data_IF_946923167790
#
_entry.id   IF_946923167790
#
_cell.length_a   1.000
_cell.length_b   1.000
_cell.length_c   1.000
_cell.angle_alpha   90.00
_cell.angle_beta   90.00
_cell.angle_gamma   90.00
#
_symmetry.space_group_name_H-M   'P 1'
#
loop_
_entity.id
_entity.type
_entity.pdbx_description
1 polymer ?
#
# COMPACT_ATOMS: atom_id res chain seq x y z
N UNK A 1 19.35 3.86 -8.36
CA UNK A 1 18.66 4.56 -7.37
C UNK A 1 18.23 5.64 -7.72
N UNK A 2 18.92 6.91 -7.33
CA UNK A 2 18.25 7.96 -7.75
C UNK A 2 17.50 8.64 -8.90
N UNK A 3 18.11 8.19 -10.24
CA UNK A 3 17.60 8.62 -11.26
C UNK A 3 15.97 8.09 -11.41
N UNK A 4 15.90 6.41 -11.17
CA UNK A 4 14.25 6.10 -11.17
C UNK A 4 13.69 6.55 -9.95
N UNK A 5 13.90 6.66 -8.88
CA UNK A 5 12.90 7.37 -7.69
C UNK A 5 12.67 8.73 -8.06
N UNK A 6 13.57 9.68 -8.94
CA UNK A 6 13.11 10.84 -9.88
C UNK A 6 11.82 10.64 -10.44
N UNK A 7 11.91 9.75 -11.54
CA UNK A 7 11.10 9.56 -12.78
C UNK A 7 10.11 9.03 -11.67
N UNK A 8 9.69 8.14 -11.16
CA UNK A 8 8.60 7.44 -10.53
C UNK A 8 7.77 8.75 -9.71
N UNK A 9 8.93 9.60 -8.79
CA UNK A 9 7.86 10.78 -8.24
C UNK A 9 7.68 11.82 -9.33
N UNK A 10 8.27 11.76 -10.37
CA UNK A 10 7.51 13.04 -11.23
C UNK A 10 6.32 12.46 -12.08
N UNK A 11 5.86 11.14 -12.60
CA UNK A 11 5.27 10.55 -12.95
C UNK A 11 3.70 10.69 -12.32
N UNK A 12 4.40 10.04 -10.96
CA UNK A 12 2.87 10.18 -9.87
C UNK A 12 2.34 11.45 -9.68
N UNK A 13 3.46 12.57 -9.45
CA UNK A 13 2.77 14.07 -9.69
C UNK A 13 2.14 14.62 -11.23
N UNK A 14 2.65 13.95 -11.96
CA UNK A 14 1.61 14.34 -13.18
C UNK A 14 0.26 13.75 -13.28
N UNK A 15 0.06 12.41 -12.41
CA UNK A 15 -1.31 12.08 -12.26
C UNK A 15 -2.55 12.99 -11.86
N UNK A 16 -3.55 13.13 -11.97
CA UNK A 16 -4.95 13.67 -11.44
C UNK A 16 -4.86 12.93 -10.11
N UNK A 17 -5.05 14.33 -9.34
CA UNK A 17 -5.48 13.64 -8.05
C UNK A 17 -6.66 12.79 -7.20
N UNK A 18 -7.64 12.73 -7.94
CA UNK A 18 -8.63 11.83 -7.71
C UNK A 18 -7.76 10.12 -7.97
N UNK A 19 -7.15 9.95 -9.00
CA UNK A 19 -6.06 8.69 -9.36
C UNK A 19 -5.42 8.09 -8.11
N UNK A 20 -4.39 9.50 -7.64
CA UNK A 20 -3.54 9.13 -6.94
C UNK A 20 -4.16 8.80 -5.45
N UNK A 21 -5.09 9.57 -5.55
CA UNK A 21 -5.80 9.38 -4.12
C UNK A 21 -6.82 7.86 -4.34
N UNK A 22 -7.62 7.28 -5.15
CA UNK A 22 -7.71 6.16 -4.97
C UNK A 22 -6.50 5.11 -5.65
N UNK A 23 -5.31 5.01 -5.99
CA UNK A 23 -3.98 4.22 -5.61
C UNK A 23 -3.87 4.62 -4.30
N UNK A 24 -3.62 5.68 -3.33
CA UNK A 24 -3.70 5.54 -2.06
C UNK A 24 -4.65 4.73 -1.29
N UNK A 25 -5.47 4.78 -1.80
CA UNK A 25 -6.95 4.20 -0.80
C UNK A 25 -6.92 2.28 -1.42
N UNK A 26 -6.38 2.26 -2.50
CA UNK A 26 -6.37 0.63 -2.37
C UNK A 26 -5.23 0.39 -2.37
N UNK A 27 -4.08 1.22 -2.27
CA UNK A 27 -2.92 0.05 -1.50
C UNK A 27 -3.15 0.37 0.27
N UNK A 28 -3.84 0.98 0.70
CA UNK A 28 -4.19 0.91 2.33
C UNK A 28 -5.46 0.08 2.25
N UNK A 29 -6.56 -0.13 1.66
CA UNK A 29 -7.10 -0.92 1.92
C UNK A 29 -6.03 -2.42 1.50
N UNK A 30 -5.45 -2.78 0.56
CA UNK A 30 -4.96 -3.93 0.73
C UNK A 30 -4.09 -4.32 1.51
N UNK A 31 -3.46 -3.10 2.60
CA UNK A 31 -2.40 -3.63 3.50
C UNK A 31 -3.06 -3.59 4.65
N UNK A 32 -4.34 -3.11 4.85
CA UNK A 32 -5.31 -3.78 6.01
C UNK A 32 -5.91 -4.73 5.96
N UNK A 33 -6.41 -5.13 4.52
CA UNK A 33 -6.69 -6.48 4.80
C UNK A 33 -5.63 -7.74 5.22
N UNK A 34 -4.59 -7.67 4.58
CA UNK A 34 -3.37 -8.61 4.79
C UNK A 34 -2.78 -8.46 6.01
N UNK A 35 -2.76 -6.93 6.74
CA UNK A 35 -2.49 -7.39 8.09
C UNK A 35 -3.52 -7.95 9.11
N UNK A 36 -4.67 -7.72 8.59
CA UNK A 36 -6.05 -8.43 9.35
C UNK A 36 -5.57 -9.94 8.96
N UNK A 37 -5.57 -10.40 7.71
CA UNK A 37 -5.27 -11.82 8.11
C UNK A 37 -3.86 -12.07 8.57
N UNK A 38 -2.78 -11.17 8.60
CA UNK A 38 -1.40 -11.85 9.40
C UNK A 38 -1.40 -11.26 10.89
N UNK A 39 -2.21 -10.93 11.35
CA UNK A 39 -2.93 -10.69 12.71
C UNK A 39 -3.34 -11.82 13.53
N UNK A 40 -4.93 -11.89 12.55
CA UNK A 40 -5.43 -13.41 12.90
C UNK A 40 -4.64 -14.51 12.42
N UNK A 41 -3.70 -15.01 11.71
CA UNK A 41 -2.63 -15.87 11.86
C UNK A 41 -1.80 -15.98 13.25
N UNK A 42 -1.54 -14.55 13.54
CA UNK A 42 -0.42 -14.76 14.86
C UNK A 42 -1.06 -15.09 16.16
N UNK A 43 -2.37 -14.47 15.97
CA UNK A 43 -3.24 -14.66 17.03
C UNK A 43 -3.85 -16.66 16.74
N UNK A 44 -4.01 -17.30 16.14
CA UNK A 44 -3.78 -18.36 15.62
C UNK A 44 -2.74 -19.14 15.85
N UNK A 45 -1.81 -19.37 15.88
CA UNK A 45 -0.26 -19.42 16.60
C UNK A 45 -0.24 -19.16 17.88
N UNK A 46 -1.25 -18.42 18.65
CA UNK A 46 -0.78 -18.27 20.10
C UNK A 46 -1.44 -18.73 21.07
N UNK A 47 -2.73 -19.22 20.07
CA UNK A 47 -4.25 -19.74 20.87
C UNK A 47 -4.19 -21.43 20.66
N UNK A 48 -3.10 -22.21 19.92
CA UNK A 48 -2.98 -23.40 19.57
C UNK A 48 -1.42 -23.48 19.87
#
# INVERSE_FOLDING_TARGET
MRALHARITTAWNTLPVFLQASMLLGVTAYFLLHLGQSVGQALYYLTH
#
